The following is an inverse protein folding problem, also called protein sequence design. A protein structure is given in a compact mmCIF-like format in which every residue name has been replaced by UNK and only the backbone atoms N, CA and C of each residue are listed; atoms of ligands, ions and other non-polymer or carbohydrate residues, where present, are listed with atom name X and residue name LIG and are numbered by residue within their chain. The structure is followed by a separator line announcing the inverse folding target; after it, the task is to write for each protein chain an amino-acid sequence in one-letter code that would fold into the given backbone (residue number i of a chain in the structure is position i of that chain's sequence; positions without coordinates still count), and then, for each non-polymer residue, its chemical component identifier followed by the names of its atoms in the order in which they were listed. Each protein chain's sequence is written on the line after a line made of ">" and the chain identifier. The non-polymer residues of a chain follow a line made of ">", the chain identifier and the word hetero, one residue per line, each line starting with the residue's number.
data_IF_074997589598
#
_entry.id   IF_074997589598
#
_cell.length_a   1.000
_cell.length_b   1.000
_cell.length_c   1.000
_cell.angle_alpha   90.00
_cell.angle_beta   90.00
_cell.angle_gamma   90.00
#
_symmetry.space_group_name_H-M   'P 1'
#
loop_
_entity.id
_entity.type
_entity.pdbx_description
1 polymer ?
#
# COMPACT_ATOMS: atom_id res chain seq x y z
N UNK A 1 -5.87 -4.62 -29.75
CA UNK A 1 -4.94 -4.88 -30.07
C UNK A 1 -4.30 -5.67 -28.39
N UNK A 2 -3.94 -6.47 -28.19
CA UNK A 2 -3.97 -7.46 -27.41
C UNK A 2 -2.50 -7.41 -26.70
N UNK A 3 -2.86 -6.80 -25.00
CA UNK A 3 -1.55 -6.27 -24.32
C UNK A 3 -0.09 -7.72 -24.61
N UNK A 4 1.29 -7.21 -24.83
CA UNK A 4 2.16 -8.34 -24.68
C UNK A 4 2.56 -9.08 -23.42
N UNK A 5 2.43 -10.41 -22.79
CA UNK A 5 2.59 -11.14 -22.65
C UNK A 5 3.71 -10.84 -21.40
N UNK A 6 3.46 -9.79 -21.08
CA UNK A 6 4.57 -9.15 -19.70
C UNK A 6 3.75 -8.97 -18.22
N UNK A 7 2.26 -9.20 -18.19
CA UNK A 7 0.94 -8.99 -16.81
C UNK A 7 1.45 -9.90 -15.44
N UNK A 8 2.57 -10.66 -16.07
CA UNK A 8 2.80 -12.34 -15.37
C UNK A 8 4.34 -11.34 -14.31
N UNK A 9 5.23 -10.78 -15.03
CA UNK A 9 5.82 -10.02 -14.74
C UNK A 9 6.10 -9.05 -13.54
N UNK A 10 4.87 -7.67 -14.18
CA UNK A 10 4.36 -6.72 -13.68
C UNK A 10 3.79 -7.72 -12.19
N UNK A 11 2.99 -8.62 -11.83
CA UNK A 11 2.05 -9.00 -11.20
C UNK A 11 3.42 -9.25 -10.00
N UNK A 12 4.58 -10.07 -10.40
CA UNK A 12 5.83 -10.10 -9.82
C UNK A 12 6.29 -8.91 -8.62
N UNK A 13 6.34 -8.03 -9.55
CA UNK A 13 6.51 -7.00 -9.06
C UNK A 13 5.51 -5.98 -7.94
N UNK A 14 4.57 -6.14 -8.55
CA UNK A 14 3.58 -5.47 -7.72
C UNK A 14 3.39 -6.17 -6.08
N UNK A 15 3.58 -7.76 -6.49
CA UNK A 15 3.60 -8.33 -5.08
C UNK A 15 4.75 -8.43 -4.08
N UNK A 16 5.93 -8.07 -4.68
CA UNK A 16 7.46 -7.31 -3.96
C UNK A 16 6.89 -5.91 -3.46
N UNK A 17 6.42 -5.39 -4.39
CA UNK A 17 6.68 -3.85 -3.83
C UNK A 17 5.65 -4.48 -2.68
N UNK A 18 4.26 -4.99 -2.52
CA UNK A 18 3.45 -5.03 -1.12
C UNK A 18 4.09 -6.23 -0.08
N UNK A 19 5.19 -6.89 -0.32
CA UNK A 19 5.76 -7.16 0.81
C UNK A 19 6.58 -6.63 1.32
N UNK A 20 7.46 -5.77 0.61
CA UNK A 20 8.08 -4.83 0.57
C UNK A 20 7.32 -3.14 1.78
N UNK A 21 6.12 -2.82 1.61
CA UNK A 21 5.55 -2.35 2.29
C UNK A 21 5.16 -3.17 3.21
N UNK A 22 4.68 -4.17 3.57
CA UNK A 22 4.38 -4.98 4.56
C UNK A 22 5.48 -5.04 5.65
N UNK A 23 6.61 -5.07 4.95
CA UNK A 23 8.25 -5.54 5.95
C UNK A 23 8.04 -3.82 6.53
N UNK A 24 8.60 -2.50 5.53
CA UNK A 24 8.22 -1.28 5.80
C UNK A 24 7.29 -0.98 7.20
N UNK A 25 5.83 -1.63 6.94
CA UNK A 25 5.18 -1.15 8.00
C UNK A 25 4.94 -1.94 9.10
N UNK A 26 5.56 -3.45 9.02
CA UNK A 26 6.26 -4.06 10.32
C UNK A 26 7.18 -3.46 11.14
N UNK A 27 8.55 -2.98 10.75
CA UNK A 27 9.34 -2.40 11.03
C UNK A 27 8.80 -0.98 11.83
N UNK A 28 8.11 -0.25 11.39
CA UNK A 28 7.24 0.61 12.11
C UNK A 28 6.51 0.75 13.55
N UNK A 29 5.91 -1.17 13.18
CA UNK A 29 5.26 -1.14 14.34
C UNK A 29 5.67 -2.01 15.26
N UNK A 30 7.25 -2.10 15.36
CA UNK A 30 8.52 -2.84 15.76
C UNK A 30 9.03 -1.64 16.76
N UNK A 31 8.79 -0.63 16.51
CA UNK A 31 9.81 0.58 17.03
C UNK A 31 9.34 1.06 18.43
N UNK A 32 9.45 1.28 19.51
CA UNK A 32 9.09 2.02 20.85
C UNK A 32 9.32 3.62 20.45
N UNK A 33 7.82 4.13 20.56
CA UNK A 33 8.18 5.65 20.27
C UNK A 33 7.41 6.41 21.64
N UNK A 34 7.93 6.77 22.71
CA UNK A 34 7.27 7.37 23.77
C UNK A 34 6.34 6.18 24.34
N UNK A 35 5.12 6.56 24.41
CA UNK A 35 3.96 5.52 25.32
C UNK A 35 3.51 4.65 24.52
N UNK A 36 3.94 4.61 22.59
CA UNK A 36 3.49 3.97 22.27
C UNK A 36 4.61 3.40 20.91
N UNK A 37 4.14 2.85 19.99
CA UNK A 37 5.08 2.54 18.41
C UNK A 37 4.84 3.70 17.92
N UNK A 38 6.06 3.90 16.94
CA UNK A 38 6.41 4.79 15.57
C UNK A 38 5.15 5.06 14.96
N UNK A 39 4.92 3.17 14.63
CA UNK A 39 3.67 3.41 13.62
C UNK A 39 2.37 4.65 14.03
N UNK A 40 2.24 5.08 15.28
CA UNK A 40 1.30 5.37 15.89
C UNK A 40 1.51 6.74 15.57
N UNK A 41 2.71 7.42 15.20
CA UNK A 41 2.46 8.96 14.78
C UNK A 41 2.79 9.03 13.26
N UNK A 42 2.51 7.78 12.35
CA UNK A 42 2.62 7.88 11.05
C UNK A 42 1.35 7.79 10.31
N UNK A 43 1.58 8.08 8.77
CA UNK A 43 0.07 7.94 8.37
C UNK A 43 1.06 7.35 6.47
N UNK A 44 1.23 6.10 6.38
CA UNK A 44 1.58 5.85 5.09
C UNK A 44 0.33 5.62 4.20
N UNK A 45 0.83 5.76 3.46
CA UNK A 45 -0.07 6.04 1.82
C UNK A 45 0.81 5.17 0.90
N UNK A 46 -0.06 4.17 0.38
CA UNK A 46 0.58 3.32 -0.52
C UNK A 46 -0.49 2.99 -1.86
N UNK A 47 -0.25 2.93 -3.15
CA UNK A 47 -0.83 3.00 -4.29
C UNK A 47 -0.69 2.60 -5.57
N UNK A 48 -1.15 2.64 -6.69
CA UNK A 48 -0.49 2.25 -8.14
C UNK A 48 -1.35 3.33 -8.62
N UNK A 49 -0.08 3.59 -10.30
CA UNK A 49 -0.74 4.42 -10.66
C UNK A 49 -1.77 4.46 -11.92
N UNK A 50 -2.00 3.07 -12.24
CA UNK A 50 -2.22 2.28 -13.32
C UNK A 50 -3.06 0.89 -12.74
N UNK A 51 -4.15 0.66 -13.33
CA UNK A 51 -4.98 -1.06 -12.70
C UNK A 51 -4.46 -1.43 -14.20
N UNK A 52 -5.15 -1.37 -15.00
CA UNK A 52 -4.19 -2.35 -16.22
C UNK A 52 -3.43 -1.54 -17.76
N UNK A 53 -2.48 -1.62 -17.48
CA UNK A 53 -1.20 -0.49 -18.19
C UNK A 53 -1.54 -0.42 -19.60
N UNK A 54 -1.69 -1.94 -20.12
CA UNK A 54 -1.94 -2.05 -21.51
C UNK A 54 -3.20 -1.36 -22.33
N UNK A 55 -4.28 -0.83 -21.12
CA UNK A 55 -5.19 -0.64 -21.69
C UNK A 55 -5.67 1.10 -21.16
N UNK A 56 -4.25 1.88 -20.47
CA UNK A 56 -4.46 2.92 -19.81
C UNK A 56 -5.57 3.08 -18.61
N UNK A 57 -5.91 1.93 -17.82
CA UNK A 57 -6.67 2.64 -16.99
C UNK A 57 -6.47 2.97 -15.64
N UNK A 58 -7.10 4.20 -15.30
CA UNK A 58 -7.27 4.92 -14.22
C UNK A 58 -8.58 4.17 -12.96
N UNK A 59 -9.27 3.61 -13.65
CA UNK A 59 -10.56 3.15 -12.78
C UNK A 59 -9.68 2.26 -11.33
N UNK A 60 -10.68 2.41 -10.53
CA UNK A 60 -10.15 1.16 -9.08
C UNK A 60 -8.98 0.88 -9.25
N UNK A 61 -8.56 1.86 -8.44
CA UNK A 61 -6.93 1.74 -8.32
C UNK A 61 -6.72 1.26 -7.14
N UNK A 62 -5.91 0.14 -6.31
CA UNK A 62 -5.17 -0.29 -4.90
C UNK A 62 -4.88 1.18 -4.77
N UNK A 63 -5.32 1.16 -3.56
CA UNK A 63 -5.04 2.19 -2.51
C UNK A 63 -4.67 1.80 -1.11
N UNK A 64 -3.69 1.65 -0.47
CA UNK A 64 -3.30 0.91 1.28
C UNK A 64 -3.15 2.37 1.89
N UNK A 65 -3.81 1.93 2.88
CA UNK A 65 -3.85 3.44 4.56
C UNK A 65 -2.92 2.76 5.56
N UNK A 66 -2.51 2.88 6.27
CA UNK A 66 -1.51 2.16 7.44
C UNK A 66 -1.39 3.49 8.33
N UNK A 67 -1.12 3.05 9.70
CA UNK A 67 -0.78 4.09 10.95
C UNK A 67 -1.99 4.45 11.70
N UNK A 68 -1.40 5.20 12.49
CA UNK A 68 -2.73 6.07 13.21
C UNK A 68 -2.74 7.33 13.14
N UNK A 69 -1.74 7.89 12.38
CA UNK A 69 -1.42 9.42 12.29
C UNK A 69 -1.80 10.29 13.51
N UNK A 70 -1.18 9.60 14.83
CA UNK A 70 -1.38 10.28 16.16
C UNK A 70 -3.24 10.71 16.33
N UNK A 71 -3.62 10.28 15.67
CA UNK A 71 -5.55 10.02 15.88
C UNK A 71 -6.26 11.55 15.21
N UNK A 72 -5.24 11.90 14.50
CA UNK A 72 -5.40 12.85 13.52
C UNK A 72 -6.56 12.30 11.88
N UNK A 73 -6.59 11.12 11.53
CA UNK A 73 -7.49 10.69 11.02
C UNK A 73 -8.19 9.21 11.44
N UNK A 74 -9.36 8.65 11.36
CA UNK A 74 -9.76 7.16 11.82
C UNK A 74 -9.91 6.55 11.04
N UNK A 75 -9.04 5.75 10.28
CA UNK A 75 -8.70 5.01 9.52
C UNK A 75 -9.98 3.76 9.57
N UNK A 76 -10.50 3.38 8.60
CA UNK A 76 -11.78 2.43 9.16
C UNK A 76 -10.58 1.36 7.53
N UNK A 77 -10.91 -0.04 7.77
CA UNK A 77 -11.13 -0.94 6.58
C UNK A 77 -12.04 -0.64 5.78
N UNK A 78 -11.62 -1.31 3.97
CA UNK A 78 -12.87 -1.00 3.42
C UNK A 78 -13.78 -2.28 3.60
N UNK A 79 -14.76 -2.08 3.56
CA UNK A 79 -15.92 -2.82 3.65
C UNK A 79 -15.75 -3.10 2.26
N UNK A 80 -16.51 -4.53 1.94
CA UNK A 80 -16.33 -5.83 0.88
C UNK A 80 -17.49 -5.02 -0.29
#
# INVERSE_FOLDING_TARGET
>A
MLSTGQESQIQKIDQFMVEELARFVGKLAAIPEGEGMLIDNCLITFGIAMGAGGKHDHDRLPCVLAGQAKGAVELRAMKD
#
